data_IF_920713844170
#
_entry.id   IF_920713844170
#
_cell.length_a   1.000
_cell.length_b   1.000
_cell.length_c   1.000
_cell.angle_alpha   90.00
_cell.angle_beta   90.00
_cell.angle_gamma   90.00
#
_symmetry.space_group_name_H-M   'P 1'
#
loop_
_entity.id
_entity.type
_entity.pdbx_description
1 polymer ?
#
# COMPACT_ATOMS: atom_id res chain seq x y z
N UNK A 1 30.54 -4.22 2.70
CA UNK A 1 29.89 -3.75 3.41
C UNK A 1 28.73 -4.49 3.52
N UNK A 2 28.53 -5.46 4.06
CA UNK A 2 27.67 -6.67 4.40
C UNK A 2 26.02 -5.60 4.62
N UNK A 3 25.44 -6.25 4.04
CA UNK A 3 24.03 -5.23 4.19
C UNK A 3 23.45 -5.58 5.86
N UNK A 4 22.33 -4.72 6.42
CA UNK A 4 22.15 -4.69 7.57
C UNK A 4 20.64 -4.92 7.49
N UNK A 5 19.98 -5.75 8.14
CA UNK A 5 18.76 -6.23 8.01
C UNK A 5 18.25 -5.89 8.78
N UNK A 6 17.03 -5.19 9.40
CA UNK A 6 16.66 -4.73 10.68
C UNK A 6 15.31 -4.98 10.51
N UNK A 7 14.78 -5.66 11.56
CA UNK A 7 13.29 -5.52 12.39
C UNK A 7 12.88 -4.77 13.11
N UNK A 8 11.67 -4.11 13.24
CA UNK A 8 10.78 -3.32 13.59
C UNK A 8 10.21 -4.03 14.69
N UNK A 9 10.38 -4.35 16.10
CA UNK A 9 9.54 -4.52 17.06
C UNK A 9 8.83 -3.52 17.83
N UNK A 10 7.74 -4.09 18.45
CA UNK A 10 7.35 -3.38 19.53
C UNK A 10 7.02 -3.90 20.90
N UNK A 11 7.16 -3.25 22.43
CA UNK A 11 7.53 -3.70 23.52
C UNK A 11 6.47 -2.86 24.26
N UNK A 12 5.84 -3.56 25.22
CA UNK A 12 4.63 -2.72 26.24
C UNK A 12 5.92 -2.22 26.88
N UNK A 13 5.69 -1.22 28.25
CA UNK A 13 5.98 -1.01 29.56
C UNK A 13 5.43 -2.11 30.09
N UNK A 14 6.62 -2.48 31.43
CA UNK A 14 6.33 -3.52 32.02
C UNK A 14 5.62 -2.97 33.39
N UNK A 15 5.31 -1.40 33.63
CA UNK A 15 4.07 -1.30 34.28
C UNK A 15 2.88 -1.40 33.63
N UNK A 16 1.97 -2.29 34.44
CA UNK A 16 0.85 -2.56 34.16
C UNK A 16 -0.09 -1.99 34.32
N UNK A 17 0.02 -0.51 34.45
CA UNK A 17 -0.43 0.83 34.66
C UNK A 17 -0.32 1.88 33.58
N UNK A 18 0.57 1.55 32.62
CA UNK A 18 1.06 2.42 31.52
C UNK A 18 1.19 1.89 30.36
N UNK A 19 0.15 2.41 29.43
CA UNK A 19 -0.54 2.01 27.96
C UNK A 19 0.66 2.53 26.85
N UNK A 20 2.52 3.06 27.23
CA UNK A 20 3.12 3.22 26.50
C UNK A 20 3.76 2.04 25.41
N UNK A 21 3.39 2.32 24.29
CA UNK A 21 4.23 1.32 23.31
C UNK A 21 5.34 1.84 23.29
N UNK A 22 6.68 0.80 22.98
CA UNK A 22 7.83 1.20 22.72
C UNK A 22 8.35 0.59 21.33
N UNK A 23 8.97 1.48 20.34
CA UNK A 23 8.93 1.20 18.98
C UNK A 23 10.63 0.81 19.09
N UNK A 24 11.10 -0.39 18.71
CA UNK A 24 12.66 -0.90 18.41
C UNK A 24 13.12 -0.91 17.33
N UNK A 25 14.06 -0.62 16.77
CA UNK A 25 14.89 -0.99 15.44
C UNK A 25 16.03 -2.26 15.65
N UNK A 26 15.71 -3.23 16.03
CA UNK A 26 17.00 -4.29 15.55
C UNK A 26 17.37 -4.79 14.58
N UNK A 27 18.74 -4.25 14.17
CA UNK A 27 19.93 -4.32 13.10
C UNK A 27 20.34 -5.92 13.21
N UNK A 28 20.32 -7.01 12.30
CA UNK A 28 21.57 -8.03 12.30
C UNK A 28 21.86 -7.87 10.98
N UNK A 29 23.43 -8.59 10.97
CA UNK A 29 24.05 -8.65 9.81
C UNK A 29 23.94 -10.25 9.34
N UNK A 30 22.91 -10.26 8.24
CA UNK A 30 22.65 -11.24 7.67
C UNK A 30 23.94 -12.53 7.09
N UNK A 31 23.97 -13.64 7.35
CA UNK A 31 25.03 -14.41 7.24
C UNK A 31 26.19 -14.24 8.07
N UNK A 32 26.51 -12.93 9.04
CA UNK A 32 27.55 -12.21 9.65
C UNK A 32 27.27 -13.19 10.83
N UNK A 33 28.34 -12.43 11.64
CA UNK A 33 28.07 -12.41 13.44
C UNK A 33 27.49 -11.32 13.94
N UNK A 34 26.63 -11.66 14.85
CA UNK A 34 25.90 -10.91 15.42
C UNK A 34 26.05 -11.02 17.07
N UNK A 35 26.38 -9.75 17.43
CA UNK A 35 26.37 -9.75 18.96
C UNK A 35 25.06 -9.97 19.97
N UNK A 36 24.89 -10.65 20.91
CA UNK A 36 23.84 -11.10 22.06
C UNK A 36 23.82 -10.07 23.37
N UNK A 37 23.43 -9.21 23.23
CA UNK A 37 23.21 -8.19 24.45
C UNK A 37 21.64 -7.92 24.71
N UNK A 38 21.46 -6.59 24.95
CA UNK A 38 20.45 -6.10 25.42
C UNK A 38 20.72 -4.47 26.18
N UNK A 39 19.88 -3.88 26.32
CA UNK A 39 19.39 -2.47 27.10
C UNK A 39 18.64 -2.43 27.97
N UNK A 40 19.40 -1.48 29.04
CA UNK A 40 18.25 -0.83 30.29
C UNK A 40 17.46 0.40 29.89
N UNK A 41 16.56 -0.48 29.41
CA UNK A 41 15.49 0.77 28.73
C UNK A 41 14.77 1.73 30.06
N UNK A 42 14.50 2.80 29.82
CA UNK A 42 13.66 3.43 30.33
C UNK A 42 11.86 3.74 29.76
N UNK A 43 11.17 3.83 30.73
CA UNK A 43 9.87 4.31 29.64
C UNK A 43 9.74 5.77 29.89
N UNK A 44 9.73 6.75 28.23
CA UNK A 44 9.00 7.99 28.36
C UNK A 44 8.07 8.26 29.36
N UNK A 45 7.12 7.76 29.84
CA UNK A 45 5.76 8.12 30.29
C UNK A 45 5.74 8.05 31.52
N UNK A 46 6.15 6.73 32.27
CA UNK A 46 6.35 6.04 33.72
C UNK A 46 7.85 5.96 34.32
N UNK A 47 8.61 6.12 33.74
CA UNK A 47 9.67 6.21 33.83
C UNK A 47 9.96 4.69 34.69
N UNK A 48 9.52 4.19 34.70
CA UNK A 48 9.54 2.83 34.79
C UNK A 48 10.94 1.83 33.60
N UNK A 49 12.25 1.55 34.57
CA UNK A 49 12.91 0.89 33.61
C UNK A 49 12.84 -0.92 33.70
N UNK A 50 13.59 -1.38 32.63
CA UNK A 50 13.12 -2.64 32.69
C UNK A 50 14.44 -3.11 31.70
N UNK A 51 15.04 -4.48 31.98
CA UNK A 51 16.11 -5.04 30.79
C UNK A 51 15.60 -5.41 29.60
N UNK A 52 15.72 -4.97 28.24
CA UNK A 52 15.35 -5.68 27.31
C UNK A 52 16.45 -6.56 26.37
N UNK A 53 16.41 -7.54 25.66
CA UNK A 53 17.86 -8.48 25.04
C UNK A 53 17.34 -8.06 23.64
N UNK A 54 18.67 -7.51 22.56
CA UNK A 54 18.43 -7.61 21.53
C UNK A 54 19.65 -8.30 20.50
N UNK A 55 20.11 -8.02 19.48
CA UNK A 55 21.11 -8.24 18.46
C UNK A 55 21.65 -7.17 18.61
N UNK A 56 23.06 -6.88 18.25
CA UNK A 56 23.58 -5.53 17.74
C UNK A 56 23.50 -4.59 18.73
N UNK A 57 23.26 -4.51 20.02
CA UNK A 57 23.19 -3.59 20.92
C UNK A 57 23.79 -1.79 20.67
N UNK A 58 24.96 -2.16 20.21
CA UNK A 58 25.50 -0.49 20.44
C UNK A 58 26.11 -0.24 18.85
N UNK A 59 25.53 -1.20 18.09
CA UNK A 59 26.05 -0.96 16.53
C UNK A 59 24.92 -0.69 15.32
N UNK A 60 23.88 -1.66 15.44
CA UNK A 60 22.85 -1.71 14.96
C UNK A 60 21.28 -1.74 15.12
N UNK A 61 20.91 -1.35 16.28
CA UNK A 61 20.03 -1.50 16.94
C UNK A 61 19.78 -0.24 17.63
N UNK A 62 17.99 0.06 17.89
CA UNK A 62 18.40 1.29 18.22
C UNK A 62 17.01 1.38 19.02
N UNK A 63 16.37 2.20 19.67
CA UNK A 63 15.10 2.76 20.34
C UNK A 63 14.29 3.73 19.02
N UNK A 64 13.16 3.47 18.28
CA UNK A 64 12.45 4.78 17.53
C UNK A 64 11.57 5.39 18.48
N UNK A 65 10.98 5.16 19.29
CA UNK A 65 10.51 6.06 20.39
C UNK A 65 10.14 5.83 21.91
N UNK A 66 8.95 5.88 22.60
CA UNK A 66 8.49 5.59 23.65
C UNK A 66 9.26 4.94 24.57
N UNK A 67 10.76 4.76 24.75
CA UNK A 67 11.30 5.01 26.16
C UNK A 67 12.95 5.29 25.54
N UNK A 68 14.24 5.77 26.84
CA UNK A 68 15.27 5.97 26.30
C UNK A 68 16.18 5.15 27.01
N UNK A 69 17.53 4.81 26.01
CA UNK A 69 18.39 3.68 26.53
C UNK A 69 19.24 4.57 27.60
N UNK A 70 19.27 3.37 29.23
CA UNK A 70 20.01 3.86 30.11
C UNK A 70 21.43 3.29 30.17
N UNK A 71 21.60 2.19 29.48
CA UNK A 71 22.75 1.30 29.69
C UNK A 71 22.17 0.43 28.59
N UNK A 72 24.03 -0.46 27.93
CA UNK A 72 23.49 -1.94 27.13
C UNK A 72 24.45 -2.61 27.96
N UNK A 73 24.39 -4.43 27.52
CA UNK A 73 25.32 -5.11 27.93
C UNK A 73 25.47 -5.91 26.79
N UNK A 74 26.93 -6.43 26.86
CA UNK A 74 27.01 -7.33 25.77
C UNK A 74 26.97 -9.05 26.58
N UNK A 75 26.41 -10.30 25.89
CA UNK A 75 27.15 -10.79 27.19
C UNK A 75 28.13 -11.97 26.46
N UNK A 76 29.10 -11.60 25.40
CA UNK A 76 30.02 -12.15 25.14
C UNK A 76 31.48 -11.16 25.85
N UNK A 77 30.96 -10.26 26.61
CA UNK A 77 31.75 -9.74 27.90
C UNK A 77 31.10 -10.20 29.46
N UNK A 78 32.11 -10.72 30.06
CA UNK A 78 32.10 -11.95 31.87
C UNK A 78 31.29 -10.43 32.66
N UNK A 79 30.27 -10.55 32.98
CA UNK A 79 29.42 -10.22 34.02
C UNK A 79 28.49 -8.76 33.57
N UNK A 80 29.11 -8.34 32.33
CA UNK A 80 28.34 -7.13 31.81
C UNK A 80 26.96 -6.62 31.95
N UNK A 81 25.47 -8.16 31.41
CA UNK A 81 24.46 -8.07 32.15
C UNK A 81 24.54 -7.76 33.67
N UNK A 82 25.09 -8.47 34.44
CA UNK A 82 25.00 -8.38 35.78
C UNK A 82 25.42 -7.08 36.45
N UNK A 83 26.18 -6.53 35.75
CA UNK A 83 27.08 -4.62 36.01
C UNK A 83 25.60 -3.93 35.82
N UNK A 84 25.68 -3.93 34.63
CA UNK A 84 23.72 -3.10 33.88
C UNK A 84 22.51 -3.48 34.89
N UNK A 85 22.57 -4.37 35.01
CA UNK A 85 21.41 -4.69 35.91
C UNK A 85 21.17 -4.46 37.22
N UNK A 86 22.11 -4.28 38.26
CA UNK A 86 22.42 -4.32 39.27
C UNK A 86 22.79 -2.45 39.38
N UNK A 87 23.41 -2.01 38.59
CA UNK A 87 23.59 -0.02 38.09
C UNK A 87 22.02 0.42 37.89
N UNK A 88 21.12 -0.53 37.45
CA UNK A 88 19.81 -0.04 37.42
C UNK A 88 18.95 -0.37 38.42
N UNK A 89 19.08 -0.84 39.64
CA UNK A 89 18.37 -1.31 40.76
C UNK A 89 17.09 -2.87 40.11
N UNK A 90 17.79 -3.29 39.29
CA UNK A 90 17.27 -4.61 38.39
C UNK A 90 18.13 -5.50 38.30
N UNK A 91 18.59 -6.06 39.62
CA UNK A 91 19.16 -7.62 39.65
C UNK A 91 18.05 -8.39 40.43
N UNK A 92 17.06 -8.09 40.84
CA UNK A 92 15.95 -9.05 40.90
C UNK A 92 14.80 -8.90 39.84
N UNK A 93 14.75 -8.07 38.87
CA UNK A 93 14.12 -8.70 37.46
C UNK A 93 14.05 -10.10 36.95
N UNK A 94 12.61 -10.86 36.55
CA UNK A 94 12.67 -12.18 36.39
C UNK A 94 13.87 -12.33 35.38
N UNK A 95 14.55 -13.40 35.53
CA UNK A 95 14.89 -13.53 34.47
C UNK A 95 14.16 -14.11 32.55
N UNK A 96 13.46 -14.90 33.12
CA UNK A 96 11.36 -14.93 32.50
C UNK A 96 11.03 -14.61 32.27
N UNK A 97 11.02 -13.14 32.30
CA UNK A 97 9.85 -12.10 32.17
C UNK A 97 9.96 -12.22 30.80
N UNK A 98 8.55 -12.94 30.50
CA UNK A 98 7.96 -12.62 29.10
C UNK A 98 7.20 -11.22 29.19
N UNK A 99 8.16 -10.87 28.25
CA UNK A 99 7.24 -9.41 28.05
C UNK A 99 5.88 -9.93 26.93
N UNK A 100 5.14 -10.05 27.50
CA UNK A 100 3.66 -10.48 26.52
C UNK A 100 3.96 -9.71 25.15
N UNK A 101 4.60 -10.19 24.37
CA UNK A 101 4.83 -9.60 23.04
C UNK A 101 4.16 -10.15 22.21
N UNK A 102 3.55 -10.31 21.51
CA UNK A 102 3.07 -10.41 20.11
C UNK A 102 4.08 -9.64 19.07
N UNK A 103 5.14 -10.68 19.29
CA UNK A 103 6.20 -10.40 17.97
C UNK A 103 4.93 -10.37 16.62
N UNK A 104 4.74 -8.91 16.29
CA UNK A 104 4.42 -8.22 15.09
C UNK A 104 5.65 -7.69 14.46
N UNK A 105 5.62 -8.92 13.43
CA UNK A 105 6.49 -8.30 12.66
C UNK A 105 5.83 -7.18 11.17
N UNK A 106 6.02 -6.14 11.74
CA UNK A 106 5.65 -5.28 10.47
C UNK A 106 7.14 -4.91 9.49
N UNK A 107 6.43 -6.07 8.88
CA UNK A 107 7.07 -5.89 7.11
C UNK A 107 6.37 -4.65 6.85
N UNK A 108 6.76 -3.24 7.00
CA UNK A 108 6.25 -2.46 6.09
C UNK A 108 7.20 -2.36 4.70
N UNK A 109 6.48 -3.58 4.05
CA UNK A 109 6.31 -2.89 2.73
C UNK A 109 5.03 -3.55 2.75
N UNK A 110 3.88 -2.91 2.15
CA UNK A 110 2.43 -2.90 1.46
C UNK A 110 2.97 -4.30 0.51
N UNK A 111 2.73 -5.36 0.95
CA UNK A 111 3.34 -6.44 -0.58
C UNK A 111 2.19 -5.87 -1.81
N UNK A 112 3.10 -5.25 -2.56
CA UNK A 112 2.84 -4.98 -3.97
C UNK A 112 1.80 -5.91 -4.78
N UNK A 113 0.58 -5.21 -5.05
CA UNK A 113 -0.08 -5.80 -5.74
C UNK A 113 0.66 -6.27 -7.29
N UNK A 114 1.00 -7.23 -7.56
CA UNK A 114 1.72 -7.45 -9.13
C UNK A 114 0.15 -7.67 -9.98
N UNK A 115 0.61 -6.53 -11.07
CA UNK A 115 -1.15 -6.72 -11.98
C UNK A 115 -0.90 -8.01 -13.08
N UNK A 116 0.11 -8.81 -13.10
CA UNK A 116 0.22 -10.06 -13.95
C UNK A 116 -0.41 -11.18 -13.29
N UNK A 117 -0.87 -11.07 -11.78
CA UNK A 117 -0.86 -12.13 -10.53
C UNK A 117 -2.36 -12.05 -10.84
N UNK A 118 -3.10 -10.81 -11.10
CA UNK A 118 -4.55 -10.59 -11.45
C UNK A 118 -5.38 -11.43 -12.39
N UNK A 119 -5.57 -12.34 -12.77
CA UNK A 119 -6.19 -13.57 -14.15
C UNK A 119 -7.48 -12.37 -14.88
N UNK A 120 -7.97 -11.62 -14.70
CA UNK A 120 -9.14 -11.12 -15.46
C UNK A 120 -8.58 -9.64 -16.00
N UNK A 121 -8.98 -9.70 -17.38
CA UNK A 121 -8.17 -8.82 -17.74
C UNK A 121 -9.39 -7.92 -18.41
N UNK A 122 -8.92 -6.42 -18.20
CA UNK A 122 -9.94 -5.19 -18.32
C UNK A 122 -9.15 -4.22 -19.60
N UNK A 123 -8.18 -4.97 -20.60
CA UNK A 123 -7.55 -4.56 -21.80
C UNK A 123 -7.69 -4.87 -22.83
N UNK A 124 -8.69 -4.89 -23.67
CA UNK A 124 -8.85 -5.72 -24.88
C UNK A 124 -8.16 -4.26 -26.19
N UNK A 125 -7.92 -5.01 -27.43
CA UNK A 125 -7.59 -4.39 -28.57
C UNK A 125 -9.40 -3.57 -29.19
N UNK A 126 -9.44 -2.50 -29.25
CA UNK A 126 -10.47 -1.83 -29.45
C UNK A 126 -10.62 -2.54 -31.59
N UNK A 127 -9.77 -2.90 -32.19
CA UNK A 127 -10.11 -3.84 -33.73
C UNK A 127 -9.98 -5.22 -33.52
N UNK A 128 -9.37 -6.01 -32.31
CA UNK A 128 -9.38 -7.37 -32.83
C UNK A 128 -10.07 -8.23 -31.37
N UNK A 129 -10.42 -7.05 -30.05
CA UNK A 129 -10.93 -8.00 -28.93
C UNK A 129 -9.84 -8.79 -28.84
N UNK A 130 -8.07 -8.86 -28.70
CA UNK A 130 -7.45 -9.39 -27.98
C UNK A 130 -7.03 -9.06 -27.20
N UNK A 131 -6.77 -10.15 -25.55
CA UNK A 131 -5.59 -9.27 -24.58
C UNK A 131 -4.77 -8.77 -24.87
N UNK A 132 -4.49 -7.55 -24.35
CA UNK A 132 -3.44 -6.40 -24.57
C UNK A 132 -2.27 -6.14 -23.49
N UNK A 133 -2.84 -6.75 -22.68
CA UNK A 133 -1.78 -7.64 -21.60
C UNK A 133 -0.74 -8.09 -21.96
N UNK A 134 -0.96 -9.60 -22.25
CA UNK A 134 -0.15 -10.28 -22.54
C UNK A 134 1.25 -10.04 -23.62
N UNK A 135 0.66 -9.57 -24.68
CA UNK A 135 0.85 -8.31 -26.01
C UNK A 135 2.33 -7.49 -25.40
N UNK A 136 1.66 -6.80 -24.52
CA UNK A 136 2.90 -5.69 -24.18
C UNK A 136 3.97 -6.16 -23.22
N UNK A 137 3.37 -6.80 -22.19
CA UNK A 137 4.85 -7.74 -21.65
C UNK A 137 5.20 -8.89 -22.40
N UNK A 138 5.32 -9.27 -23.29
CA UNK A 138 6.00 -9.47 -24.38
C UNK A 138 7.02 -8.93 -25.37
N UNK A 139 6.38 -7.57 -25.45
CA UNK A 139 7.39 -6.72 -26.09
C UNK A 139 8.18 -5.68 -25.11
N UNK A 140 7.85 -5.97 -23.77
CA UNK A 140 8.41 -4.77 -22.46
C UNK A 140 9.95 -5.37 -22.27
N UNK A 141 10.07 -6.83 -22.45
CA UNK A 141 11.66 -7.62 -22.20
C UNK A 141 12.59 -6.91 -23.16
N UNK A 142 12.46 -6.79 -24.55
CA UNK A 142 13.14 -5.97 -25.74
C UNK A 142 13.76 -4.87 -25.49
N UNK A 143 12.37 -3.51 -24.33
CA UNK A 143 12.80 -2.51 -24.56
C UNK A 143 13.57 -2.07 -22.88
N UNK A 144 13.39 -3.09 -22.19
CA UNK A 144 13.81 -2.84 -20.89
C UNK A 144 15.41 -2.32 -20.48
N UNK A 145 16.52 -2.62 -21.56
CA UNK A 145 17.95 -2.08 -21.38
C UNK A 145 17.89 -0.26 -21.58
N UNK A 146 17.09 -0.26 -22.65
CA UNK A 146 16.78 1.07 -22.79
C UNK A 146 15.98 2.06 -21.79
N UNK A 147 14.91 1.54 -21.25
CA UNK A 147 14.24 2.00 -20.23
C UNK A 147 15.04 1.94 -18.84
N UNK A 148 16.02 1.30 -18.80
CA UNK A 148 17.02 1.35 -17.76
C UNK A 148 18.04 2.20 -17.92
N UNK A 149 18.81 2.36 -19.16
CA UNK A 149 19.32 3.79 -19.73
C UNK A 149 19.10 4.55 -19.05
N UNK A 150 17.91 4.88 -19.59
CA UNK A 150 17.34 6.67 -19.17
C UNK A 150 17.40 6.44 -17.93
N UNK A 151 16.55 5.76 -16.71
CA UNK A 151 16.73 6.32 -16.11
C UNK A 151 17.83 6.24 -14.95
N UNK A 152 19.24 5.69 -15.42
CA UNK A 152 20.20 5.20 -15.01
C UNK A 152 20.74 6.80 -15.56
N UNK A 153 20.57 7.29 -16.40
CA UNK A 153 20.83 8.48 -17.04
C UNK A 153 20.25 9.95 -15.69
N UNK A 154 19.13 9.64 -15.86
CA UNK A 154 18.49 10.36 -14.58
C UNK A 154 18.98 10.30 -13.09
N UNK A 155 19.39 9.44 -12.82
CA UNK A 155 19.82 8.66 -11.37
C UNK A 155 20.90 9.29 -11.27
N UNK A 156 22.10 9.77 -12.69
CA UNK A 156 23.35 10.26 -12.14
C UNK A 156 22.73 12.11 -12.05
N UNK A 157 22.11 12.25 -12.37
CA UNK A 157 21.98 14.08 -12.18
C UNK A 157 21.07 14.09 -10.41
N UNK A 158 20.48 13.19 -10.21
CA UNK A 158 19.07 12.94 -8.96
C UNK A 158 20.26 12.95 -8.07
N UNK A 159 21.36 11.82 -7.95
CA UNK A 159 22.77 11.98 -6.66
C UNK A 159 23.64 12.55 -6.80
N UNK A 160 23.73 13.71 -7.54
CA UNK A 160 24.12 15.25 -7.90
C UNK A 160 23.58 16.14 -6.90
N UNK A 161 22.01 16.20 -6.66
CA UNK A 161 21.20 17.04 -6.06
C UNK A 161 20.80 17.77 -7.61
N UNK A 162 20.86 17.29 -8.49
CA UNK A 162 20.59 18.50 -9.48
C UNK A 162 19.26 17.74 -10.59
N UNK A 163 18.47 17.13 -9.81
CA UNK A 163 17.17 16.59 -10.55
C UNK A 163 15.92 16.99 -9.41
N UNK A 164 14.79 16.63 -10.07
CA UNK A 164 13.87 16.32 -9.19
C UNK A 164 13.58 14.98 -8.08
N UNK A 165 12.28 15.32 -7.44
CA UNK A 165 12.43 13.74 -6.39
C UNK A 165 11.34 13.51 -6.57
N UNK A 166 10.76 12.83 -7.67
CA UNK A 166 9.45 11.89 -7.89
C UNK A 166 9.58 11.28 -7.29
N UNK A 167 8.07 10.36 -6.98
CA UNK A 167 7.54 9.96 -6.04
C UNK A 167 7.42 8.47 -7.16
N UNK A 168 7.39 8.31 -8.26
CA UNK A 168 6.90 7.25 -9.21
C UNK A 168 7.40 7.37 -10.52
N UNK A 169 7.47 6.64 -10.90
CA UNK A 169 8.30 6.39 -12.77
C UNK A 169 6.69 5.98 -13.05
N UNK A 170 6.96 6.58 -14.69
CA UNK A 170 5.84 5.93 -15.33
C UNK A 170 6.59 5.96 -16.85
N UNK A 171 6.73 5.02 -17.33
CA UNK A 171 7.20 4.06 -18.65
C UNK A 171 5.74 4.24 -19.60
N UNK A 172 5.71 4.73 -20.82
CA UNK A 172 5.14 4.87 -22.02
C UNK A 172 5.91 4.17 -22.85
N UNK A 173 5.50 3.17 -23.50
CA UNK A 173 5.81 2.23 -24.58
C UNK A 173 4.75 2.27 -25.62
N UNK A 174 5.07 2.23 -26.73
CA UNK A 174 4.70 1.91 -27.96
C UNK A 174 4.31 0.86 -28.32
N UNK A 175 3.29 0.08 -28.57
CA UNK A 175 3.25 -1.45 -29.29
C UNK A 175 1.95 -1.55 -29.77
N UNK A 176 2.54 -2.60 -30.61
CA UNK A 176 1.61 -2.81 -31.78
C UNK A 176 1.03 -4.34 -31.83
N UNK A 177 -0.67 -4.16 -31.20
CA UNK A 177 -1.76 -5.36 -31.44
C UNK A 177 -1.52 -6.59 -33.11
N UNK A 178 -1.28 -7.69 -32.74
CA UNK A 178 -1.76 -8.60 -33.58
C UNK A 178 -2.54 -8.01 -34.82
N UNK A 179 -3.63 -7.60 -34.83
CA UNK A 179 -4.48 -7.45 -35.72
C UNK A 179 -3.63 -5.85 -36.77
N UNK A 180 -2.46 -5.32 -36.44
CA UNK A 180 -2.04 -4.13 -36.65
C UNK A 180 -2.57 -2.70 -35.80
N UNK A 181 -3.26 -2.72 -34.54
CA UNK A 181 -3.79 -1.39 -33.86
C UNK A 181 -2.52 -1.25 -33.08
N UNK A 182 -1.76 -0.07 -33.40
CA UNK A 182 -0.94 0.76 -32.59
C UNK A 182 -1.46 1.64 -31.68
N UNK A 183 -0.86 1.26 -30.36
CA UNK A 183 -1.61 1.85 -29.18
C UNK A 183 -0.33 1.90 -27.98
N UNK A 184 -0.13 2.85 -27.05
CA UNK A 184 0.60 3.21 -26.09
C UNK A 184 -0.01 2.32 -24.69
N UNK A 185 1.29 1.89 -24.26
CA UNK A 185 0.64 1.14 -22.79
C UNK A 185 1.52 2.06 -21.61
N UNK A 186 0.32 2.63 -20.81
CA UNK A 186 0.73 3.20 -19.87
C UNK A 186 1.65 2.74 -18.11
N UNK A 187 3.00 2.69 -17.89
CA UNK A 187 3.01 1.55 -17.32
C UNK A 187 3.75 2.36 -15.67
N UNK A 188 3.38 1.74 -14.55
CA UNK A 188 4.09 2.10 -13.64
C UNK A 188 4.73 1.72 -12.58
N UNK A 189 5.89 2.29 -12.16
CA UNK A 189 6.53 1.73 -10.31
C UNK A 189 6.65 3.16 -9.54
N UNK A 190 6.76 2.42 -8.53
CA UNK A 190 7.07 3.38 -7.18
C UNK A 190 8.62 3.69 -7.50
N UNK A 191 9.22 4.93 -7.17
CA UNK A 191 10.57 5.74 -6.90
C UNK A 191 10.78 5.41 -5.82
N UNK A 192 12.13 4.35 -5.72
CA UNK A 192 12.64 4.03 -4.84
C UNK A 192 14.20 3.76 -5.42
N UNK A 193 15.31 4.32 -4.96
CA UNK A 193 16.25 4.60 -5.56
C UNK A 193 16.77 3.29 -5.74
N UNK A 194 16.44 2.51 -4.35
CA UNK A 194 17.42 1.15 -3.97
C UNK A 194 17.10 -0.07 -4.38
N UNK A 195 15.83 0.07 -5.23
CA UNK A 195 15.26 -0.83 -6.28
C UNK A 195 15.09 -0.49 -7.68
N UNK A 196 16.28 0.68 -7.51
CA UNK A 196 16.98 0.47 -9.17
C UNK A 196 18.40 -0.28 -9.77
N UNK A 197 18.01 -0.71 -10.79
CA UNK A 197 17.79 -0.87 -12.11
C UNK A 197 16.61 -1.27 -11.78
N UNK A 198 15.54 -1.45 -13.10
CA UNK A 198 14.54 -2.55 -12.87
C UNK A 198 14.90 -4.06 -13.42
N UNK A 199 14.49 -5.01 -12.90
CA UNK A 199 15.28 -6.37 -12.85
C UNK A 199 14.30 -6.67 -13.96
N UNK A 200 13.21 -6.81 -13.79
CA UNK A 200 11.77 -7.72 -14.43
C UNK A 200 11.16 -6.85 -15.16
N UNK A 201 10.56 -6.86 -16.14
CA UNK A 201 9.14 -6.48 -17.22
C UNK A 201 8.04 -6.08 -16.01
N UNK A 202 7.75 -7.33 -15.32
CA UNK A 202 6.47 -7.25 -14.34
C UNK A 202 6.63 -6.52 -12.96
N UNK A 203 7.65 -5.82 -12.79
CA UNK A 203 7.70 -4.96 -11.70
C UNK A 203 6.94 -3.75 -12.63
N UNK A 204 7.34 -3.00 -13.68
CA UNK A 204 6.60 -1.97 -14.11
C UNK A 204 4.89 -2.75 -14.44
N UNK A 205 4.17 -1.90 -13.63
CA UNK A 205 2.71 -2.55 -13.30
C UNK A 205 1.82 -1.64 -14.72
N UNK A 206 1.18 -2.25 -15.49
CA UNK A 206 0.48 -2.24 -16.48
C UNK A 206 -0.89 -0.66 -15.89
N UNK A 207 -1.20 0.46 -16.07
CA UNK A 207 -2.12 1.09 -15.66
C UNK A 207 -3.43 1.45 -16.43
N UNK A 208 -2.80 1.88 -17.92
CA UNK A 208 -3.46 1.98 -18.59
C UNK A 208 -3.48 1.57 -20.24
N UNK A 209 -4.03 1.69 -20.98
CA UNK A 209 -3.71 1.31 -22.54
C UNK A 209 -4.31 2.59 -22.88
N UNK A 210 -3.48 3.60 -23.84
CA UNK A 210 -4.12 4.23 -24.69
C UNK A 210 -5.09 4.10 -25.58
N UNK A 211 -6.50 4.31 -25.72
CA UNK A 211 -7.33 4.13 -26.81
C UNK A 211 -8.63 2.87 -26.23
N UNK A 212 -7.98 1.94 -24.85
CA UNK A 212 -8.62 1.09 -24.59
C UNK A 212 -10.31 1.84 -23.79
N UNK A 213 -11.06 0.99 -24.29
CA UNK A 213 -12.47 1.20 -24.04
C UNK A 213 -12.86 0.48 -22.65
N UNK A 214 -12.33 0.85 -21.63
CA UNK A 214 -12.67 0.65 -20.50
C UNK A 214 -14.12 0.62 -19.86
N UNK A 215 -15.29 1.35 -20.30
CA UNK A 215 -16.36 1.11 -19.96
C UNK A 215 -17.16 0.27 -20.79
N UNK A 216 -17.03 0.28 -22.22
CA UNK A 216 -17.27 -1.37 -22.68
C UNK A 216 -16.71 -2.48 -22.21
N UNK A 217 -15.52 -2.70 -22.12
CA UNK A 217 -15.21 -3.49 -21.26
C UNK A 217 -15.71 -4.08 -19.98
N UNK A 218 -15.77 -3.45 -19.40
CA UNK A 218 -16.22 -3.63 -17.86
C UNK A 218 -17.59 -3.70 -17.52
N UNK A 219 -18.38 -2.87 -18.26
CA UNK A 219 -20.08 -2.77 -18.46
C UNK A 219 -20.53 -4.62 -18.61
N UNK A 220 -20.93 -5.40 -17.72
CA UNK A 220 -21.57 -6.07 -17.61
C UNK A 220 -21.80 -6.95 -16.39
N UNK A 221 -22.18 -8.83 -16.62
CA UNK A 221 -22.20 -9.87 -15.47
C UNK A 221 -21.07 -10.31 -15.38
N UNK A 222 -20.57 -10.42 -14.07
CA UNK A 222 -19.37 -11.67 -13.91
C UNK A 222 -19.65 -12.05 -12.24
N UNK A 223 -18.84 -13.11 -12.20
CA UNK A 223 -18.66 -13.48 -10.84
C UNK A 223 -18.38 -12.63 -10.22
N UNK A 224 -18.02 -13.20 -8.66
CA UNK A 224 -17.35 -12.36 -7.37
C UNK A 224 -15.90 -12.31 -7.51
N UNK A 225 -15.56 -13.38 -7.89
CA UNK A 225 -14.05 -13.39 -7.95
C UNK A 225 -13.29 -12.50 -9.12
N UNK A 226 -14.15 -12.73 -10.42
CA UNK A 226 -14.07 -11.78 -11.54
C UNK A 226 -14.00 -10.30 -10.56
N UNK A 227 -15.45 -9.40 -10.08
CA UNK A 227 -15.40 -8.14 -9.95
C UNK A 227 -14.64 -7.82 -8.81
N UNK A 228 -13.83 -8.98 -8.40
CA UNK A 228 -12.91 -8.58 -7.17
C UNK A 228 -11.53 -8.41 -7.62
N UNK A 229 -11.02 -9.34 -9.02
CA UNK A 229 -9.86 -8.75 -9.88
C UNK A 229 -10.20 -7.70 -10.74
N UNK A 230 -11.04 -7.27 -11.28
CA UNK A 230 -11.73 -6.00 -11.96
C UNK A 230 -11.51 -4.94 -10.33
N UNK A 231 -11.78 -5.07 -9.54
CA UNK A 231 -12.04 -3.70 -8.80
C UNK A 231 -10.42 -3.85 -8.30
N UNK A 232 -9.50 -4.60 -8.13
CA UNK A 232 -8.13 -4.69 -7.91
C UNK A 232 -7.47 -4.21 -9.05
N UNK A 233 -7.52 -4.51 -10.32
CA UNK A 233 -6.92 -3.86 -11.37
C UNK A 233 -7.21 -2.47 -11.28
N UNK A 234 -8.30 -1.67 -11.12
CA UNK A 234 -8.57 -0.70 -11.03
C UNK A 234 -8.20 0.08 -9.54
N UNK A 235 -8.00 -0.55 -8.53
CA UNK A 235 -7.24 -0.22 -7.37
C UNK A 235 -6.41 0.77 -7.74
N UNK A 236 -5.30 -0.33 -8.17
CA UNK A 236 -4.24 -0.12 -8.91
C UNK A 236 -3.98 1.30 -9.51
N UNK A 237 -4.84 1.55 -10.49
CA UNK A 237 -4.67 2.30 -11.30
C UNK A 237 -5.51 3.54 -10.79
N UNK A 238 -5.71 3.18 -9.65
CA UNK A 238 -6.52 5.17 -8.77
C UNK A 238 -5.52 5.53 -8.34
N UNK A 239 -5.10 4.68 -7.41
CA UNK A 239 -3.96 4.87 -6.29
C UNK A 239 -3.03 5.85 -7.26
N UNK A 240 -2.80 5.30 -8.64
CA UNK A 240 -1.73 6.27 -9.23
C UNK A 240 -2.02 7.49 -9.67
N UNK A 241 -3.70 7.08 -10.67
CA UNK A 241 -3.79 8.18 -11.29
C UNK A 241 -4.70 9.54 -10.21
N UNK A 242 -5.47 9.08 -9.44
CA UNK A 242 -5.86 10.07 -8.73
C UNK A 242 -5.44 9.93 -7.09
N UNK A 243 -6.20 11.26 -6.89
CA UNK A 243 -5.58 11.62 -5.27
C UNK A 243 -6.20 10.97 -4.13
N UNK A 244 -7.56 11.04 -4.33
CA UNK A 244 -8.67 9.84 -3.66
C UNK A 244 -9.32 8.46 -4.52
N UNK A 245 -9.25 7.80 -3.64
CA UNK A 245 -9.82 6.26 -3.45
C UNK A 245 -11.14 6.38 -3.00
N UNK A 246 -12.29 6.35 -2.86
CA UNK A 246 -13.69 5.79 -2.13
C UNK A 246 -14.56 4.66 -2.13
N UNK A 247 -14.26 3.82 -0.99
CA UNK A 247 -15.14 2.49 -1.28
C UNK A 247 -16.54 3.03 -0.81
N UNK A 248 -17.82 2.51 -1.17
CA UNK A 248 -18.86 2.60 -0.31
C UNK A 248 -19.61 0.82 -0.62
N UNK A 249 -19.69 0.44 0.28
CA UNK A 249 -20.00 -0.91 0.22
C UNK A 249 -20.73 -1.59 1.65
N UNK A 250 -21.81 -1.57 1.62
CA UNK A 250 -22.52 -1.94 3.03
C UNK A 250 -22.03 -3.55 3.44
N UNK A 251 -21.76 -4.61 2.56
CA UNK A 251 -21.14 -5.95 3.46
C UNK A 251 -19.96 -6.40 2.67
N UNK A 252 -19.15 -6.91 3.50
CA UNK A 252 -17.44 -7.33 3.76
C UNK A 252 -17.43 -8.72 3.99
N UNK A 253 -17.23 -9.47 2.96
CA UNK A 253 -17.49 -10.83 3.26
C UNK A 253 -19.22 -11.82 3.80
N UNK A 254 -19.19 -12.53 4.31
CA UNK A 254 -20.46 -12.84 4.78
C UNK A 254 -20.85 -13.03 6.20
N UNK A 255 -21.52 -12.92 6.51
CA UNK A 255 -22.08 -13.19 8.33
C UNK A 255 -22.77 -14.21 8.63
N UNK A 256 -22.44 -15.39 7.96
CA UNK A 256 -22.92 -16.96 8.57
C UNK A 256 -22.03 -17.91 9.23
N UNK A 257 -22.64 -18.33 9.91
CA UNK A 257 -21.75 -19.45 11.12
C UNK A 257 -20.30 -20.46 10.38
N UNK A 258 -18.99 -19.95 10.24
CA UNK A 258 -18.10 -20.48 9.84
C UNK A 258 -17.64 -20.02 8.52
N UNK A 259 -17.91 -18.14 8.32
CA UNK A 259 -17.27 -17.78 7.23
C UNK A 259 -16.31 -16.31 7.80
N UNK A 260 -15.94 -16.54 9.46
CA UNK A 260 -15.22 -15.62 9.54
C UNK A 260 -13.74 -15.69 9.06
N UNK A 261 -12.84 -16.72 8.83
CA UNK A 261 -11.55 -16.40 8.15
C UNK A 261 -11.72 -15.87 6.85
N UNK A 262 -12.84 -16.05 5.83
CA UNK A 262 -13.31 -15.70 4.93
C UNK A 262 -13.38 -14.03 4.92
N UNK A 263 -14.16 -13.42 5.92
CA UNK A 263 -14.43 -12.16 6.04
C UNK A 263 -13.30 -11.40 6.42
N UNK A 264 -11.95 -12.06 7.16
CA UNK A 264 -11.31 -11.70 7.84
C UNK A 264 -10.20 -11.61 6.35
N UNK A 265 -9.85 -12.45 5.54
CA UNK A 265 -9.21 -12.29 4.47
C UNK A 265 -9.96 -11.17 3.47
N UNK A 266 -10.83 -10.79 2.99
CA UNK A 266 -11.85 -10.05 2.18
C UNK A 266 -11.11 -8.68 2.94
N UNK A 267 -11.15 -8.24 4.34
CA UNK A 267 -10.54 -7.36 4.55
C UNK A 267 -9.24 -7.07 4.62
N UNK A 268 -8.46 -8.16 5.21
CA UNK A 268 -7.26 -7.84 4.01
C UNK A 268 -6.52 -7.61 3.05
N UNK A 269 -7.70 -8.52 2.50
CA UNK A 269 -6.65 -7.77 0.87
C UNK A 269 -7.63 -6.43 0.59
N UNK A 270 -8.36 -5.74 1.12
CA UNK A 270 -8.58 -4.43 1.03
C UNK A 270 -7.57 -3.46 1.41
N UNK A 271 -6.84 -4.02 2.46
CA UNK A 271 -6.08 -3.23 3.06
C UNK A 271 -4.37 -3.36 2.45
N UNK A 272 -4.51 -4.44 1.90
CA UNK A 272 -3.80 -4.71 0.84
C UNK A 272 -3.56 -4.17 -0.35
N UNK A 273 -4.64 -3.79 -0.88
CA UNK A 273 -5.12 -3.01 -2.35
C UNK A 273 -5.63 -1.49 -2.37
N UNK A 274 -5.13 -0.89 -0.68
CA UNK A 274 -5.39 0.15 -0.71
C UNK A 274 -4.43 1.56 -0.16
N UNK A 275 -4.25 2.27 -0.32
CA UNK A 275 -3.47 3.21 0.74
C UNK A 275 -4.32 3.60 1.38
N UNK A 276 -3.70 4.38 2.24
CA UNK A 276 -4.74 4.49 4.29
C UNK A 276 -4.86 6.16 3.49
N UNK A 277 -3.87 6.94 3.53
CA UNK A 277 -4.04 8.30 3.34
C UNK A 277 -4.74 8.53 2.13
N UNK A 278 -5.19 7.80 1.32
CA UNK A 278 -5.67 8.17 -0.18
C UNK A 278 -7.08 7.76 0.26
N UNK A 279 -7.51 6.66 0.53
CA UNK A 279 -8.86 5.60 0.94
C UNK A 279 -9.35 6.58 1.79
N UNK A 280 -11.13 6.34 1.62
CA UNK A 280 -11.90 6.27 2.36
C UNK A 280 -12.57 5.14 2.71
N UNK A 281 -13.31 4.67 3.11
CA UNK A 281 -14.05 3.30 3.53
C UNK A 281 -15.29 3.51 3.87
N UNK A 282 -16.37 3.71 3.30
CA UNK A 282 -18.21 3.84 4.00
C UNK A 282 -18.49 2.26 3.86
N UNK A 283 -18.51 1.83 5.05
CA UNK A 283 -19.09 0.63 5.33
C UNK A 283 -20.42 0.75 6.78
N UNK A 284 -20.89 -0.36 6.85
CA UNK A 284 -21.75 -0.83 7.76
C UNK A 284 -21.36 -0.41 9.52
N UNK A 285 -21.90 -0.18 10.28
CA UNK A 285 -21.04 -0.44 11.78
C UNK A 285 -21.01 -2.02 12.31
N UNK A 286 -22.48 -2.73 11.46
CA UNK A 286 -22.13 -4.27 12.03
C UNK A 286 -21.40 -4.85 11.50
N UNK A 287 -20.97 -4.39 9.56
CA UNK A 287 -19.95 -5.18 9.23
C UNK A 287 -18.57 -5.10 9.75
N UNK A 288 -18.30 -3.85 10.43
CA UNK A 288 -16.82 -3.68 11.21
C UNK A 288 -17.03 -4.46 12.28
N UNK A 289 -18.15 -4.24 12.90
CA UNK A 289 -18.33 -5.37 14.25
C UNK A 289 -17.99 -6.89 14.04
N UNK A 290 -18.57 -7.32 13.06
CA UNK A 290 -18.15 -8.63 12.32
C UNK A 290 -16.90 -8.91 12.12
N UNK A 291 -15.93 -7.96 11.69
CA UNK A 291 -14.89 -8.35 11.17
C UNK A 291 -14.08 -8.18 12.66
N UNK A 292 -14.37 -7.03 13.25
CA UNK A 292 -13.19 -7.77 14.36
C UNK A 292 -13.48 -8.70 15.27
N UNK A 293 -14.83 -8.85 15.61
CA UNK A 293 -15.16 -10.36 16.39
C UNK A 293 -14.62 -11.35 15.46
N UNK A 294 -14.41 -11.89 14.03
CA UNK A 294 -13.52 -12.41 13.00
C UNK A 294 -12.52 -12.75 13.65
N UNK A 295 -11.52 -11.19 12.91
CA UNK A 295 -10.58 -11.06 13.52
C UNK A 295 -9.63 -11.97 15.10
N UNK A 296 -10.72 -11.43 15.75
CA UNK A 296 -10.31 -12.24 17.42
C UNK A 296 -10.46 -13.81 17.43
N UNK A 297 -11.41 -14.19 17.05
CA UNK A 297 -11.60 -15.19 16.63
C UNK A 297 -10.28 -16.10 15.61
N UNK A 298 -9.49 -15.68 15.06
CA UNK A 298 -8.54 -15.78 14.01
C UNK A 298 -7.55 -15.90 14.71
N UNK A 299 -7.34 -15.52 15.60
CA UNK A 299 -6.07 -15.02 16.71
C UNK A 299 -5.26 -13.78 16.21
N UNK A 300 -6.16 -12.82 15.77
CA UNK A 300 -5.43 -11.18 15.03
C UNK A 300 -6.42 -10.44 15.85
N UNK A 301 -6.64 -10.11 17.40
CA UNK A 301 -7.26 -9.35 17.93
C UNK A 301 -6.91 -7.65 17.62
N UNK A 302 -7.57 -7.10 16.83
CA UNK A 302 -7.76 -5.67 16.38
C UNK A 302 -7.24 -4.67 17.64
N UNK A 303 -8.69 -4.94 18.34
CA UNK A 303 -8.55 -4.42 19.60
C UNK A 303 -6.84 -3.86 20.08
N UNK A 304 -6.53 -5.52 20.16
CA UNK A 304 -4.36 -5.34 20.35
C UNK A 304 -4.03 -4.31 19.76
N UNK A 305 -4.36 -4.74 18.41
CA UNK A 305 -3.44 -4.14 17.66
C UNK A 305 -3.58 -2.42 17.61
N UNK A 306 -4.59 -2.24 17.76
CA UNK A 306 -5.25 -0.91 17.95
C UNK A 306 -4.20 -0.03 19.34
N UNK A 307 -4.46 -0.98 20.39
CA UNK A 307 -3.69 -0.36 21.81
C UNK A 307 -2.02 -0.62 21.34
N UNK A 308 -1.41 -1.44 20.38
CA UNK A 308 -0.02 -1.42 20.25
C UNK A 308 -0.07 -0.08 19.19
N UNK A 309 -0.87 0.26 18.44
CA UNK A 309 -0.44 1.33 17.46
C UNK A 309 -0.07 0.65 16.51
N UNK A 310 -0.47 -0.63 16.05
CA UNK A 310 -0.04 -1.47 14.63
C UNK A 310 -1.38 -1.37 13.85
N UNK A 311 -2.22 -1.12 14.13
CA UNK A 311 -3.35 -0.97 13.04
C UNK A 311 -3.21 -0.64 11.70
N UNK A 312 -3.45 -0.88 10.87
CA UNK A 312 -3.38 -0.19 9.54
C UNK A 312 -4.27 0.93 9.49
N UNK A 313 -3.89 2.30 9.09
CA UNK A 313 -4.16 3.15 9.51
C UNK A 313 -5.48 3.69 9.15
N UNK A 314 -5.79 2.15 7.63
CA UNK A 314 -7.68 2.38 6.84
C UNK A 314 -8.52 1.79 7.97
N UNK A 315 -7.99 1.09 9.02
CA UNK A 315 -9.03 0.01 9.94
C UNK A 315 -8.97 1.05 11.45
N UNK A 316 -8.32 1.74 11.48
CA UNK A 316 -7.68 2.95 12.78
C UNK A 316 -8.88 4.21 12.71
N UNK A 317 -8.79 4.79 11.29
CA UNK A 317 -9.50 5.85 10.72
C UNK A 317 -11.31 5.26 11.30
N UNK A 318 -11.28 3.58 10.75
CA UNK A 318 -12.94 3.34 11.04
C UNK A 318 -13.02 3.24 12.26
N UNK A 319 -12.41 2.54 13.11
CA UNK A 319 -12.46 2.55 14.55
C UNK A 319 -12.76 4.03 15.45
N UNK A 320 -11.89 4.97 14.68
CA UNK A 320 -12.56 6.22 15.33
C UNK A 320 -13.36 7.17 14.91
N UNK A 321 -13.89 8.36 15.75
CA UNK A 321 -15.17 8.91 16.09
C UNK A 321 -15.04 9.66 14.29
N UNK A 322 -13.83 9.78 13.70
CA UNK A 322 -14.53 10.18 12.19
C UNK A 322 -14.75 9.16 11.39
N UNK A 323 -14.91 7.68 11.72
CA UNK A 323 -14.98 7.00 10.34
C UNK A 323 -16.63 6.73 10.08
N UNK A 324 -16.93 7.07 8.47
CA UNK A 324 -18.36 7.12 8.05
C UNK A 324 -19.10 5.99 8.10
N UNK A 325 -20.01 6.00 9.09
CA UNK A 325 -20.53 4.94 9.52
C UNK A 325 -22.12 5.39 9.15
N UNK A 326 -22.64 4.43 7.98
CA UNK A 326 -24.18 4.90 7.77
C UNK A 326 -24.83 3.39 7.71
N UNK A 327 -26.33 3.53 8.69
CA UNK A 327 -26.46 2.56 8.78
C UNK A 327 -27.45 2.22 7.96
N UNK A 328 -28.64 2.94 7.25
CA UNK A 328 -29.29 3.18 6.19
C UNK A 328 -28.61 3.52 4.91
N UNK A 329 -27.68 2.44 4.22
CA UNK A 329 -27.06 2.48 2.74
C UNK A 329 -26.93 1.06 1.98
N UNK A 330 -27.38 1.06 1.06
CA UNK A 330 -27.06 -0.20 0.55
C UNK A 330 -26.44 -0.30 -1.17
N UNK A 331 -26.07 1.15 -1.23
CA UNK A 331 -25.43 1.70 -2.00
C UNK A 331 -23.58 1.20 -2.49
N UNK A 332 -23.87 0.35 -3.32
CA UNK A 332 -22.41 -0.32 -3.80
C UNK A 332 -21.34 0.40 -5.01
N UNK A 333 -20.22 1.35 -4.60
CA UNK A 333 -19.25 1.75 -5.84
C UNK A 333 -17.88 2.27 -5.21
N UNK A 334 -17.46 2.12 -5.95
CA UNK A 334 -15.75 2.16 -6.01
C UNK A 334 -15.45 3.15 -6.76
N UNK A 335 -14.60 4.11 -6.18
CA UNK A 335 -14.28 5.56 -7.26
C UNK A 335 -12.89 5.63 -6.96
N UNK A 336 -12.04 5.95 -8.29
CA UNK A 336 -10.93 6.89 -7.87
C UNK A 336 -11.14 8.10 -8.68
N UNK A 337 -11.25 9.63 -7.91
CA UNK A 337 -11.21 10.80 -8.52
C UNK A 337 -10.33 11.88 -7.55
N UNK A 338 -9.95 12.85 -8.45
CA UNK A 338 -9.23 14.30 -7.86
C UNK A 338 -10.56 15.12 -8.03
N UNK A 339 -9.97 16.56 -8.24
CA UNK A 339 -10.31 17.97 -8.53
C UNK A 339 -11.39 18.33 -9.76
N UNK A 340 -10.66 17.27 -11.41
CA UNK A 340 -11.06 17.32 -12.27
C UNK A 340 -12.12 16.24 -12.80
N UNK A 341 -11.58 15.09 -12.52
CA UNK A 341 -12.44 13.92 -13.26
C UNK A 341 -12.38 12.55 -12.15
N UNK A 342 -13.30 11.74 -12.23
CA UNK A 342 -13.43 10.58 -11.45
C UNK A 342 -13.96 9.34 -12.25
N UNK A 343 -13.51 8.20 -11.76
CA UNK A 343 -13.38 6.85 -12.61
C UNK A 343 -14.50 6.13 -10.86
N UNK A 344 -15.40 5.64 -11.91
CA UNK A 344 -16.29 4.68 -11.07
C UNK A 344 -17.12 3.53 -11.28
N UNK A 345 -16.86 2.55 -10.70
CA UNK A 345 -17.45 1.32 -10.83
C UNK A 345 -18.41 0.80 -10.08
N UNK A 346 -19.65 0.61 -10.08
CA UNK A 346 -21.00 0.57 -9.41
C UNK A 346 -21.68 -0.43 -9.83
N UNK A 347 -22.67 -1.08 -8.80
CA UNK A 347 -23.46 -2.49 -9.36
C UNK A 347 -24.03 -2.66 -8.28
N UNK A 348 -24.25 -4.25 -8.08
CA UNK A 348 -25.08 -4.93 -7.04
C UNK A 348 -23.43 -5.43 -6.30
N UNK A 349 -22.60 -5.15 -6.69
CA UNK A 349 -21.22 -5.90 -6.32
C UNK A 349 -20.72 -5.66 -5.00
N UNK A 350 -21.22 -6.53 -4.02
CA UNK A 350 -20.52 -6.42 -2.47
C UNK A 350 -19.03 -7.06 -3.11
N UNK A 351 -18.10 -6.56 -1.63
CA UNK A 351 -16.71 -7.33 -1.09
C UNK A 351 -17.09 -9.24 -0.53
N UNK A 352 -17.24 -9.73 -1.85
CA UNK A 352 -17.68 -11.10 -1.51
C UNK A 352 -17.05 -12.07 -2.11
N UNK A 353 -16.70 -13.51 -2.33
CA UNK A 353 -15.92 -14.33 -2.98
C UNK A 353 -17.03 -15.38 -3.20
N UNK A 354 -16.79 -16.51 -4.62
CA UNK A 354 -17.47 -17.05 -4.93
C UNK A 354 -18.38 -17.10 -6.35
N UNK A 355 -19.05 -17.81 -6.75
CA UNK A 355 -19.59 -18.26 -8.39
C UNK A 355 -20.81 -16.98 -8.54
N UNK A 356 -21.06 -16.67 -7.24
CA UNK A 356 -22.47 -15.99 -7.97
C UNK A 356 -22.43 -14.77 -8.41
N UNK A 357 -23.08 -14.37 -9.38
CA UNK A 357 -23.19 -13.38 -10.46
C UNK A 357 -23.51 -11.83 -10.16
N UNK A 358 -23.14 -10.88 -10.42
CA UNK A 358 -23.45 -9.70 -9.83
C UNK A 358 -23.16 -8.81 -11.11
N UNK A 359 -24.21 -7.43 -11.60
CA UNK A 359 -23.73 -6.96 -12.11
C UNK A 359 -22.98 -5.73 -11.53
N UNK A 360 -22.25 -5.13 -12.87
CA UNK A 360 -21.06 -3.77 -12.66
C UNK A 360 -20.93 -3.24 -14.06
N UNK A 361 -20.90 -1.75 -13.40
CA UNK A 361 -21.19 -0.74 -14.62
C UNK A 361 -19.72 0.14 -14.26
N UNK A 362 -18.37 0.41 -15.46
CA UNK A 362 -17.80 1.59 -15.05
C UNK A 362 -18.10 3.26 -16.04
N UNK A 363 -17.68 3.54 -15.18
CA UNK A 363 -18.05 5.02 -16.33
C UNK A 363 -16.74 6.24 -15.85
N UNK A 364 -16.97 7.30 -16.30
CA UNK A 364 -15.98 8.05 -16.20
C UNK A 364 -16.96 9.43 -16.27
N UNK A 365 -16.75 10.24 -15.35
CA UNK A 365 -17.33 11.80 -14.41
C UNK A 365 -16.14 12.94 -14.94
N UNK A 366 -17.00 14.26 -14.87
CA UNK A 366 -15.99 15.45 -13.90
C UNK A 366 -16.63 14.85 -12.84
N UNK A 367 -15.32 16.19 -11.75
CA UNK A 367 -15.56 15.79 -10.57
C UNK A 367 -16.66 16.36 -9.59
N UNK A 368 -17.60 17.37 -10.31
CA UNK A 368 -18.47 18.11 -10.14
C UNK A 368 -19.99 17.16 -10.18
N UNK A 369 -20.33 16.50 -11.30
CA UNK A 369 -20.99 15.40 -11.54
C UNK A 369 -20.86 14.06 -10.68
N UNK A 370 -19.71 13.83 -10.18
CA UNK A 370 -19.40 12.63 -9.49
C UNK A 370 -20.21 13.32 -8.18
N UNK A 371 -19.63 14.24 -7.31
CA UNK A 371 -19.68 15.05 -6.70
C UNK A 371 -21.48 14.71 -6.10
N UNK A 372 -22.19 15.52 -7.34
CA UNK A 372 -23.74 15.43 -6.65
C UNK A 372 -24.37 14.42 -6.90
N UNK A 373 -23.87 13.27 -7.90
CA UNK A 373 -24.29 12.26 -7.68
C UNK A 373 -24.43 11.41 -6.82
N UNK A 374 -22.84 10.73 -6.90
CA UNK A 374 -22.51 9.63 -5.47
C UNK A 374 -22.48 10.88 -3.29
N UNK A 375 -21.58 11.75 -4.02
CA UNK A 375 -20.93 11.90 -2.50
C UNK A 375 -22.33 12.67 -2.37
N UNK A 376 -22.97 13.74 -2.54
CA UNK A 376 -23.28 14.86 -1.86
C UNK A 376 -25.24 13.77 -1.42
N UNK A 377 -25.46 13.07 -2.17
CA UNK A 377 -26.31 12.14 -1.94
C UNK A 377 -26.55 10.98 -0.75
N UNK A 378 -25.15 10.71 -0.35
CA UNK A 378 -24.93 9.42 0.75
C UNK A 378 -25.03 10.93 2.02
N UNK A 379 -25.02 11.85 2.03
CA UNK A 379 -25.20 12.89 3.26
C UNK A 379 -24.19 12.34 4.10
N UNK A 380 -22.56 12.43 3.74
CA UNK A 380 -20.96 12.43 4.35
C UNK A 380 -20.90 13.86 4.14
N UNK A 381 -20.24 13.94 5.28
CA UNK A 381 -19.08 15.45 5.41
C UNK A 381 -18.07 14.74 4.69
N UNK A 382 -18.17 15.34 3.56
CA UNK A 382 -16.63 15.25 2.96
C UNK A 382 -16.04 16.33 2.49
N UNK A 383 -14.46 16.53 3.28
CA UNK A 383 -14.21 17.74 2.60
C UNK A 383 -12.90 17.89 1.84
N UNK A 384 -13.65 18.68 0.88
CA UNK A 384 -13.40 18.54 -0.58
C UNK A 384 -11.53 19.17 -0.75
N UNK A 385 -11.13 19.88 -0.07
CA UNK A 385 -9.45 20.38 0.49
C UNK A 385 -8.74 19.13 0.46
N UNK A 386 -9.39 17.67 1.15
CA UNK A 386 -8.24 16.74 1.10
C UNK A 386 -8.01 16.05 -0.66
N UNK A 387 -8.61 16.72 -1.67
CA UNK A 387 -8.71 16.29 -2.62
C UNK A 387 -7.13 16.66 -3.40
N UNK A 388 -6.61 17.78 -2.88
CA UNK A 388 -5.44 18.83 -3.15
C UNK A 388 -4.46 17.82 -3.39
N UNK A 389 -3.71 17.24 -4.26
CA UNK A 389 -2.21 16.92 -4.24
C UNK A 389 -1.53 17.29 -5.28
N UNK A 390 -0.38 18.07 -4.74
CA UNK A 390 1.02 17.95 -5.82
C UNK A 390 1.77 17.44 -5.87
N UNK A 391 2.60 16.47 -6.41
CA UNK A 391 4.02 15.74 -6.69
C UNK A 391 4.63 15.49 -7.98
N UNK A 392 5.45 15.09 -7.67
CA UNK A 392 6.66 14.81 -9.18
C UNK A 392 6.12 13.45 -9.54
N UNK A 393 6.66 13.12 -10.91
CA UNK A 393 6.40 11.96 -11.21
C UNK A 393 7.78 11.89 -12.45
N UNK A 394 8.94 10.86 -12.44
CA UNK A 394 9.45 10.79 -14.02
C UNK A 394 9.05 9.91 -15.20
N UNK A 395 8.66 10.64 -15.90
CA UNK A 395 8.40 9.82 -17.29
C UNK A 395 9.10 9.62 -17.92
N UNK A 396 9.07 8.53 -18.67
CA UNK A 396 10.13 7.93 -19.37
C UNK A 396 9.02 7.30 -20.73
N UNK A 397 9.42 8.25 -21.83
CA UNK A 397 8.83 7.97 -23.10
C UNK A 397 9.98 7.60 -24.02
N UNK A 398 8.86 6.57 -25.22
CA UNK A 398 10.05 6.32 -26.06
C UNK A 398 9.89 7.58 -27.27
N UNK A 399 11.34 7.61 -27.75
CA UNK A 399 11.77 8.38 -28.69
C UNK A 399 11.35 8.28 -30.14
N UNK A 400 10.91 9.22 -30.74
CA UNK A 400 10.38 8.72 -32.12
C UNK A 400 10.85 7.47 -33.42
N UNK A 401 12.24 7.34 -33.15
CA UNK A 401 12.98 6.20 -33.39
C UNK A 401 12.35 4.76 -33.11
N UNK A 402 11.95 4.54 -31.52
CA UNK A 402 11.61 3.51 -31.04
C UNK A 402 12.95 2.57 -30.69
N UNK A 403 13.96 3.35 -30.51
CA UNK A 403 14.93 2.84 -30.01
C UNK A 403 15.59 3.16 -28.13
N UNK A 404 15.72 4.98 -28.35
CA UNK A 404 16.01 5.20 -27.59
C UNK A 404 14.64 6.00 -26.54
N UNK A 405 14.70 6.10 -25.34
CA UNK A 405 14.08 6.91 -24.41
C UNK A 405 14.47 7.67 -23.60
N UNK A 406 13.58 9.11 -23.40
CA UNK A 406 14.26 10.10 -22.56
C UNK A 406 13.17 10.42 -21.12
N UNK A 407 14.18 10.61 -20.15
CA UNK A 407 13.69 10.61 -19.06
C UNK A 407 13.37 11.59 -18.35
N UNK A 408 12.18 12.55 -17.77
CA UNK A 408 12.05 13.80 -17.80
C UNK A 408 10.88 13.70 -16.60
N UNK A 409 11.32 14.63 -15.61
CA UNK A 409 10.69 14.94 -14.57
C UNK A 409 9.17 15.73 -14.63
N UNK A 410 8.61 14.77 -14.33
CA UNK A 410 7.24 16.37 -14.89
C UNK A 410 6.19 16.50 -13.28
N UNK A 411 6.33 17.46 -13.17
CA UNK A 411 5.20 18.01 -12.09
C UNK A 411 3.85 18.11 -12.33
N UNK A 412 3.32 17.65 -11.19
CA UNK A 412 1.48 18.54 -11.39
C UNK A 412 0.67 18.97 -10.34
N UNK A 413 -0.17 19.25 -10.14
CA UNK A 413 -0.29 20.46 -9.04
C UNK A 413 -2.54 20.51 -8.76
N UNK A 414 -2.41 19.81 -9.94
CA UNK A 414 -4.24 19.33 -9.36
C UNK A 414 -4.31 17.57 -9.71
N UNK A 415 -4.39 17.49 -11.21
CA UNK A 415 -4.54 16.35 -11.54
C UNK A 415 -3.00 15.40 -11.84
N UNK A 416 -2.85 14.18 -11.58
CA UNK A 416 -1.96 13.18 -12.11
C UNK A 416 -2.24 12.83 -13.54
N UNK A 417 -3.46 12.55 -13.31
CA UNK A 417 -4.28 11.70 -14.55
C UNK A 417 -4.20 13.01 -15.98
N UNK A 418 -4.53 14.01 -15.57
CA UNK A 418 -4.76 14.65 -16.52
C UNK A 418 -3.55 15.41 -17.27
N UNK A 419 -2.32 16.08 -16.44
CA UNK A 419 -0.80 15.95 -16.75
C UNK A 419 -0.56 14.54 -17.38
N UNK A 420 -0.49 13.49 -17.00
CA UNK A 420 -0.52 11.86 -17.87
C UNK A 420 -0.66 12.19 -19.32
N UNK A 421 -1.92 12.40 -19.50
CA UNK A 421 -2.81 12.58 -20.26
C UNK A 421 -1.69 13.69 -21.64
N UNK A 422 -2.15 14.67 -20.91
CA UNK A 422 -1.57 15.60 -22.08
C UNK A 422 -0.39 15.65 -22.43
N UNK A 423 0.89 14.49 -21.72
CA UNK A 423 1.76 14.34 -21.75
C UNK A 423 2.05 13.01 -23.32
N UNK A 424 1.14 12.01 -23.03
CA UNK A 424 0.66 10.96 -24.35
C UNK A 424 0.37 11.20 -25.43
N UNK A 425 -0.96 11.39 -25.35
CA UNK A 425 -2.13 11.93 -26.55
C UNK A 425 -1.43 13.33 -27.24
N UNK A 426 -1.52 12.71 -28.38
CA UNK A 426 -1.07 13.80 -29.43
C UNK A 426 -1.36 15.06 -29.58
N UNK A 427 -1.27 16.16 -29.46
CA UNK A 427 -2.12 17.17 -29.98
C UNK A 427 -2.78 17.50 -31.47
#
# INVERSE_FOLDING_TARGET
MFEISHRTEVVKCPNPSCTRNIQLSIGKVPGGVNDSGGWILQCDNCSTKFPYKVKNPDDYSSVKSGATILDSWDNDVPESKMMALKKHDLDSFPEDFSFDNLLFVQTGEPEKPTFSDIEENIFFCPGCKTHLEPILYAQLSDKLPSINKSINSYLNYYLKGRAGNPDSIIVVVDYKCACGFNTKGVLYKDFKERELPIEEEHELILIDVIGADLEFTIDGVYDRDDCLSILQKLLIRWQVYYNKVFLAVPFIGFDFKNSEAQRVELWNWILKNTIPHKTTLLTRKATLTSFLEGSANTGMDINVLKDYGLLNPTVDELTDKKALFKRDFHAKFYAGFDRKTAEVLVGSFNIHEGTYVENIHFKSYDFGDFFKKYILKMNIIFDPRIIDEEGEFLLINEHEDGKEFIAKVEKYTTSRREKIYELITPK
#
